data_IF_107872674920
#
_entry.id   IF_107872674920
#
_cell.length_a   1.000
_cell.length_b   1.000
_cell.length_c   1.000
_cell.angle_alpha   90.00
_cell.angle_beta   90.00
_cell.angle_gamma   90.00
#
_symmetry.space_group_name_H-M   'P 1'
#
loop_
_entity.id
_entity.type
_entity.pdbx_description
1 polymer ?
2 non-polymer ?
3 water ?
#
# COMPACT_ATOMS: atom_id res chain seq x y z
N UNK A 6 8.48 2.43 29.09
CA UNK A 6 8.02 3.81 29.05
C UNK A 6 7.70 4.17 27.60
N UNK A 7 8.71 4.20 26.74
CA UNK A 7 8.48 4.67 25.37
C UNK A 7 8.29 3.56 24.35
N UNK A 8 7.46 3.87 23.37
CA UNK A 8 6.95 2.91 22.41
C UNK A 8 7.84 2.89 21.18
N UNK A 9 7.55 1.97 20.25
CA UNK A 9 8.21 1.97 18.95
C UNK A 9 7.87 3.17 18.07
N UNK A 10 8.62 3.30 16.99
CA UNK A 10 8.27 4.29 15.97
C UNK A 10 6.89 3.92 15.42
N UNK A 11 6.70 2.63 15.12
CA UNK A 11 5.40 2.15 14.68
C UNK A 11 5.32 0.64 14.84
N UNK A 12 4.10 0.12 14.94
CA UNK A 12 3.86 -1.33 14.90
C UNK A 12 3.48 -1.73 13.49
N UNK A 13 3.70 -3.00 13.15
CA UNK A 13 3.23 -3.50 11.87
C UNK A 13 3.69 -4.93 11.62
N UNK A 14 3.29 -5.47 10.47
CA UNK A 14 3.71 -6.78 10.03
C UNK A 14 4.90 -6.65 9.12
N UNK A 15 6.01 -7.28 9.50
CA UNK A 15 7.24 -7.24 8.71
C UNK A 15 7.42 -8.57 7.96
N UNK A 16 7.54 -8.45 6.64
CA UNK A 16 7.62 -9.60 5.74
C UNK A 16 8.99 -10.25 5.84
N UNK A 17 9.02 -11.58 5.69
CA UNK A 17 10.27 -12.31 5.74
C UNK A 17 11.09 -11.85 4.55
N UNK A 18 12.38 -12.17 4.54
CA UNK A 18 13.20 -11.85 3.38
C UNK A 18 12.57 -12.42 2.10
N UNK A 19 12.08 -13.65 2.18
CA UNK A 19 11.55 -14.35 1.01
C UNK A 19 10.28 -13.68 0.49
N UNK A 20 9.31 -13.48 1.36
CA UNK A 20 8.04 -12.89 0.96
C UNK A 20 8.23 -11.48 0.45
N UNK A 21 9.15 -10.76 1.09
CA UNK A 21 9.44 -9.38 0.75
C UNK A 21 9.92 -9.34 -0.69
N UNK A 22 10.86 -10.22 -1.02
CA UNK A 22 11.42 -10.22 -2.36
C UNK A 22 10.35 -10.61 -3.39
N UNK A 23 9.52 -11.60 -3.08
CA UNK A 23 8.45 -12.01 -4.00
C UNK A 23 7.55 -10.82 -4.32
N UNK A 24 7.11 -10.11 -3.29
CA UNK A 24 6.25 -8.92 -3.49
C UNK A 24 6.96 -7.76 -4.18
N UNK A 25 8.19 -7.47 -3.78
CA UNK A 25 8.96 -6.40 -4.40
C UNK A 25 9.09 -6.68 -5.88
N UNK A 26 9.47 -7.91 -6.23
CA UNK A 26 9.63 -8.26 -7.64
C UNK A 26 8.32 -8.08 -8.39
N UNK A 27 7.22 -8.49 -7.78
CA UNK A 27 5.92 -8.37 -8.43
C UNK A 27 5.60 -6.90 -8.67
N UNK A 28 5.91 -6.09 -7.67
CA UNK A 28 5.70 -4.65 -7.76
C UNK A 28 6.49 -4.05 -8.90
N UNK A 29 7.75 -4.41 -9.00
CA UNK A 29 8.61 -3.90 -10.08
C UNK A 29 8.10 -4.33 -11.46
N UNK A 30 7.69 -5.60 -11.58
CA UNK A 30 7.15 -6.08 -12.86
C UNK A 30 5.92 -5.25 -13.26
N UNK A 31 5.05 -4.98 -12.30
CA UNK A 31 3.87 -4.17 -12.53
C UNK A 31 4.23 -2.77 -13.05
N UNK A 32 5.18 -2.11 -12.40
CA UNK A 32 5.59 -0.78 -12.85
C UNK A 32 6.07 -0.81 -14.31
N UNK A 33 6.83 -1.83 -14.65
CA UNK A 33 7.41 -1.93 -15.97
C UNK A 33 6.31 -2.16 -16.99
N UNK A 34 5.46 -3.13 -16.70
CA UNK A 34 4.32 -3.43 -17.56
C UNK A 34 3.34 -2.27 -17.67
N UNK A 35 3.03 -1.63 -16.55
CA UNK A 35 2.06 -0.56 -16.57
C UNK A 35 2.58 0.61 -17.41
N UNK A 36 3.85 0.96 -17.23
CA UNK A 36 4.47 2.06 -17.97
C UNK A 36 4.51 1.82 -19.47
N UNK A 37 4.56 0.56 -19.88
CA UNK A 37 4.58 0.22 -21.31
C UNK A 37 3.20 0.06 -21.93
N UNK A 38 2.15 0.16 -21.12
CA UNK A 38 0.79 -0.12 -21.58
C UNK A 38 0.16 1.07 -22.29
N UNK A 39 -0.46 0.82 -23.45
CA UNK A 39 -1.06 1.89 -24.25
C UNK A 39 -2.03 2.77 -23.46
N UNK A 40 -2.82 2.13 -22.61
CA UNK A 40 -3.80 2.82 -21.79
C UNK A 40 -3.16 3.81 -20.83
N UNK A 41 -2.00 3.45 -20.30
CA UNK A 41 -1.31 4.32 -19.34
C UNK A 41 -0.62 5.47 -20.08
N UNK A 42 0.07 5.14 -21.16
CA UNK A 42 0.73 6.18 -21.95
C UNK A 42 -0.28 7.22 -22.41
N UNK A 43 -1.47 6.75 -22.78
CA UNK A 43 -2.53 7.61 -23.30
C UNK A 43 -2.95 8.65 -22.27
N UNK A 44 -2.75 8.36 -20.98
CA UNK A 44 -3.22 9.27 -19.93
C UNK A 44 -2.08 10.00 -19.21
N UNK A 45 -0.90 10.05 -19.80
CA UNK A 45 0.25 10.64 -19.12
C UNK A 45 -0.01 12.05 -18.60
N UNK A 46 -0.74 12.85 -19.37
CA UNK A 46 -0.99 14.24 -18.96
C UNK A 46 -1.85 14.34 -17.71
N UNK A 47 -2.49 13.24 -17.32
CA UNK A 47 -3.24 13.16 -16.05
C UNK A 47 -2.36 12.63 -14.91
N UNK A 48 -1.16 12.18 -15.26
CA UNK A 48 -0.27 11.56 -14.28
C UNK A 48 0.86 12.53 -13.88
N UNK A 49 1.53 13.10 -14.86
CA UNK A 49 2.54 14.13 -14.59
C UNK A 49 1.96 15.50 -14.96
N UNK A 50 2.48 16.56 -14.36
CA UNK A 50 1.85 17.87 -14.48
C UNK A 50 2.86 18.95 -14.80
N UNK A 51 3.85 18.60 -15.61
CA UNK A 51 4.92 19.52 -15.95
C UNK A 51 5.15 19.57 -17.43
N UNK A 52 6.37 19.89 -17.83
CA UNK A 52 6.72 20.11 -19.22
C UNK A 52 7.44 18.90 -19.81
N UNK A 53 7.07 17.71 -19.35
CA UNK A 53 7.63 16.46 -19.84
C UNK A 53 7.43 16.34 -21.34
N UNK A 54 8.37 15.68 -22.04
CA UNK A 54 8.26 15.50 -23.49
C UNK A 54 7.26 14.40 -23.85
N UNK A 55 7.00 14.22 -25.15
CA UNK A 55 6.06 13.20 -25.62
C UNK A 55 6.55 11.78 -25.33
N UNK A 56 7.80 11.69 -24.88
CA UNK A 56 8.46 10.41 -24.65
C UNK A 56 7.76 9.53 -23.61
N UNK A 57 8.32 8.35 -23.38
CA UNK A 57 7.81 7.41 -22.40
C UNK A 57 8.43 7.61 -21.01
N UNK A 58 7.60 7.43 -19.99
CA UNK A 58 8.03 7.59 -18.61
C UNK A 58 8.32 6.21 -18.01
N UNK A 59 9.52 6.04 -17.44
CA UNK A 59 9.87 4.79 -16.74
C UNK A 59 9.45 4.88 -15.28
N UNK A 60 8.45 4.10 -14.89
CA UNK A 60 7.86 4.23 -13.57
C UNK A 60 8.78 3.76 -12.46
N UNK A 61 9.66 2.81 -12.75
CA UNK A 61 10.63 2.38 -11.74
C UNK A 61 11.49 3.58 -11.29
N UNK A 62 11.85 4.45 -12.23
CA UNK A 62 12.60 5.65 -11.88
C UNK A 62 11.72 6.71 -11.24
N UNK A 63 10.47 6.80 -11.69
CA UNK A 63 9.54 7.75 -11.13
C UNK A 63 9.33 7.48 -9.65
N UNK A 64 9.12 6.21 -9.29
CA UNK A 64 8.99 5.84 -7.89
C UNK A 64 10.37 5.49 -7.33
N UNK A 65 11.24 6.49 -7.34
CA UNK A 65 12.62 6.29 -6.99
C UNK A 65 12.88 5.98 -5.53
N UNK A 66 12.03 6.48 -4.65
CA UNK A 66 12.18 6.23 -3.21
C UNK A 66 11.48 4.94 -2.85
N UNK A 67 12.26 3.88 -2.66
CA UNK A 67 11.69 2.56 -2.32
C UNK A 67 12.21 2.10 -0.97
N UNK A 68 11.46 1.22 -0.28
CA UNK A 68 11.99 0.61 0.95
C UNK A 68 13.33 -0.07 0.67
N UNK A 69 14.35 0.18 1.50
CA UNK A 69 15.70 -0.35 1.25
C UNK A 69 15.85 -1.83 1.59
N UNK A 70 15.00 -2.34 2.47
CA UNK A 70 15.09 -3.71 2.94
C UNK A 70 13.76 -4.44 2.88
N UNK A 71 13.41 -5.15 3.93
CA UNK A 71 12.16 -5.91 3.90
C UNK A 71 10.97 -4.96 3.89
N UNK A 72 9.87 -5.39 3.29
CA UNK A 72 8.65 -4.60 3.23
C UNK A 72 7.83 -4.87 4.50
N UNK A 73 6.88 -3.98 4.79
CA UNK A 73 6.05 -4.14 5.96
C UNK A 73 4.70 -3.51 5.71
N UNK A 74 3.74 -3.89 6.55
CA UNK A 74 2.41 -3.33 6.53
C UNK A 74 2.17 -2.66 7.89
N UNK A 75 2.18 -1.34 7.90
CA UNK A 75 1.99 -0.60 9.13
C UNK A 75 0.57 -0.72 9.71
N UNK A 76 0.48 -0.98 11.03
CA UNK A 76 -0.80 -0.87 11.71
C UNK A 76 -0.93 0.50 12.35
N UNK A 77 -0.02 0.85 13.26
CA UNK A 77 -0.16 2.10 13.98
C UNK A 77 1.15 2.84 14.11
N UNK A 78 1.18 4.06 13.61
CA UNK A 78 2.37 4.89 13.75
C UNK A 78 2.32 5.56 15.11
N UNK A 79 3.35 5.33 15.91
CA UNK A 79 3.37 5.73 17.30
C UNK A 79 4.35 6.88 17.64
N UNK A 80 5.38 7.05 16.82
CA UNK A 80 6.42 8.06 17.07
C UNK A 80 6.88 8.01 18.53
N UNK A 81 7.17 6.80 19.00
CA UNK A 81 7.68 6.56 20.35
C UNK A 81 6.72 7.01 21.46
N UNK A 82 5.46 7.24 21.11
CA UNK A 82 4.47 7.71 22.07
C UNK A 82 3.96 9.11 21.80
N UNK A 83 4.64 9.84 20.91
CA UNK A 83 4.27 11.23 20.62
C UNK A 83 3.01 11.34 19.74
N UNK A 84 2.71 10.28 19.00
CA UNK A 84 1.53 10.25 18.13
C UNK A 84 0.22 10.04 18.91
N UNK A 85 -0.82 10.73 18.49
CA UNK A 85 -2.12 10.59 19.12
C UNK A 85 -2.56 9.14 19.06
N UNK A 86 -3.03 8.63 20.20
CA UNK A 86 -3.57 7.28 20.25
C UNK A 86 -2.55 6.15 20.40
N UNK A 87 -1.27 6.50 20.37
CA UNK A 87 -0.20 5.49 20.40
C UNK A 87 -0.24 4.65 21.67
N UNK A 88 -0.32 5.32 22.80
CA UNK A 88 -0.32 4.65 24.09
C UNK A 88 -1.52 3.73 24.20
N UNK A 89 -2.68 4.28 23.85
CA UNK A 89 -3.91 3.51 23.87
C UNK A 89 -3.77 2.24 23.02
N UNK A 90 -3.23 2.38 21.82
CA UNK A 90 -3.05 1.24 20.92
C UNK A 90 -2.16 0.18 21.55
N UNK A 91 -1.02 0.63 22.09
CA UNK A 91 0.04 -0.28 22.50
C UNK A 91 -0.35 -1.08 23.75
N UNK A 92 -1.23 -0.53 24.56
CA UNK A 92 -1.67 -1.17 25.80
C UNK A 92 -2.75 -2.24 25.58
N UNK A 93 -3.24 -2.39 24.36
CA UNK A 93 -4.26 -3.40 24.08
C UNK A 93 -3.71 -4.80 24.29
N UNK A 94 -4.46 -5.65 24.99
CA UNK A 94 -4.08 -7.07 25.14
C UNK A 94 -3.73 -7.73 23.81
N UNK A 95 -4.56 -7.51 22.80
CA UNK A 95 -4.34 -8.21 21.53
C UNK A 95 -2.99 -7.78 20.91
N UNK A 96 -2.62 -6.51 21.08
CA UNK A 96 -1.32 -6.05 20.58
C UNK A 96 -0.17 -6.75 21.30
N UNK A 97 -0.22 -6.74 22.64
CA UNK A 97 0.77 -7.43 23.46
C UNK A 97 0.85 -8.94 23.18
N UNK A 98 -0.29 -9.60 23.13
CA UNK A 98 -0.33 -11.03 22.82
C UNK A 98 0.23 -11.37 21.43
N UNK A 99 -0.03 -10.52 20.45
CA UNK A 99 0.37 -10.77 19.04
C UNK A 99 1.80 -10.36 18.76
N UNK A 100 2.40 -9.61 19.67
CA UNK A 100 3.78 -9.14 19.51
C UNK A 100 4.75 -10.30 19.25
N UNK A 101 5.33 -10.34 18.05
CA UNK A 101 6.28 -11.39 17.69
C UNK A 101 5.66 -12.59 16.98
N UNK A 102 4.34 -12.57 16.81
CA UNK A 102 3.64 -13.71 16.22
C UNK A 102 3.64 -13.64 14.69
N UNK A 103 3.57 -14.82 14.08
CA UNK A 103 3.55 -14.94 12.63
C UNK A 103 2.12 -14.83 12.10
N UNK A 104 2.00 -14.23 10.92
CA UNK A 104 0.74 -13.99 10.25
C UNK A 104 0.95 -14.16 8.77
N UNK A 105 -0.14 -14.29 8.04
CA UNK A 105 -0.12 -14.25 6.60
C UNK A 105 -0.99 -13.10 6.10
N UNK A 106 -0.44 -12.28 5.22
CA UNK A 106 -1.16 -11.14 4.67
C UNK A 106 -1.56 -11.43 3.24
N UNK A 107 -2.82 -11.19 2.96
CA UNK A 107 -3.35 -11.47 1.64
C UNK A 107 -3.30 -10.18 0.80
N UNK A 108 -2.53 -10.23 -0.29
CA UNK A 108 -2.39 -9.10 -1.21
C UNK A 108 -3.37 -9.27 -2.37
N UNK A 109 -4.32 -8.36 -2.51
CA UNK A 109 -5.39 -8.51 -3.51
C UNK A 109 -5.18 -7.64 -4.76
N UNK A 110 -4.32 -6.63 -4.67
CA UNK A 110 -4.16 -5.69 -5.77
C UNK A 110 -2.87 -4.91 -5.62
N UNK A 111 -2.34 -4.47 -6.75
CA UNK A 111 -1.22 -3.54 -6.79
C UNK A 111 -1.77 -2.25 -7.39
N UNK A 112 -1.32 -1.09 -6.88
CA UNK A 112 -1.81 0.18 -7.42
C UNK A 112 -0.71 1.20 -7.60
N UNK A 113 -1.01 2.18 -8.44
CA UNK A 113 -0.12 3.28 -8.74
C UNK A 113 -0.94 4.56 -8.81
N UNK A 114 -0.37 5.63 -8.25
CA UNK A 114 -0.92 6.96 -8.40
C UNK A 114 0.24 7.90 -8.70
N UNK A 115 -0.06 9.17 -8.98
CA UNK A 115 1.06 10.10 -9.19
C UNK A 115 1.98 10.24 -7.96
N UNK A 116 1.57 9.75 -6.79
CA UNK A 116 2.37 9.90 -5.57
C UNK A 116 3.06 8.63 -5.08
N UNK A 117 2.34 7.51 -5.11
CA UNK A 117 2.84 6.27 -4.55
C UNK A 117 2.54 5.02 -5.38
N UNK A 118 3.33 4.00 -5.10
CA UNK A 118 3.12 2.68 -5.67
C UNK A 118 3.00 1.72 -4.51
N UNK A 119 1.94 0.91 -4.49
CA UNK A 119 1.70 0.09 -3.32
C UNK A 119 0.96 -1.21 -3.59
N UNK A 120 0.77 -1.97 -2.51
CA UNK A 120 0.01 -3.22 -2.55
C UNK A 120 -1.13 -3.12 -1.55
N UNK A 121 -2.33 -3.45 -2.01
CA UNK A 121 -3.48 -3.54 -1.12
C UNK A 121 -3.47 -4.84 -0.30
N UNK A 122 -3.59 -4.70 1.02
CA UNK A 122 -3.68 -5.83 1.93
C UNK A 122 -5.10 -6.02 2.44
N UNK A 123 -5.57 -7.26 2.41
CA UNK A 123 -6.92 -7.58 2.86
C UNK A 123 -6.82 -8.37 4.15
N UNK A 124 -6.98 -7.67 5.27
CA UNK A 124 -6.74 -8.25 6.57
C UNK A 124 -7.81 -9.30 6.94
N UNK A 125 -7.33 -10.37 7.57
CA UNK A 125 -8.21 -11.33 8.22
C UNK A 125 -8.90 -10.71 9.43
N UNK A 126 -9.93 -11.39 9.93
CA UNK A 126 -10.62 -10.90 11.11
C UNK A 126 -9.67 -10.84 12.28
N UNK A 127 -8.77 -11.82 12.37
CA UNK A 127 -7.83 -11.82 13.47
C UNK A 127 -6.89 -10.62 13.36
N UNK A 128 -6.44 -10.35 12.15
CA UNK A 128 -5.53 -9.24 11.89
C UNK A 128 -6.21 -7.87 12.05
N UNK A 129 -7.50 -7.80 11.73
CA UNK A 129 -8.26 -6.55 11.93
C UNK A 129 -8.30 -6.15 13.41
N UNK A 130 -8.13 -7.11 14.31
CA UNK A 130 -8.09 -6.79 15.74
C UNK A 130 -6.87 -5.89 16.06
N UNK A 131 -5.82 -5.99 15.25
CA UNK A 131 -4.60 -5.19 15.41
C UNK A 131 -4.64 -3.85 14.64
N UNK A 132 -5.76 -3.55 13.99
CA UNK A 132 -5.89 -2.29 13.27
C UNK A 132 -6.40 -1.25 14.23
N UNK A 133 -5.73 -0.09 14.31
CA UNK A 133 -6.16 0.92 15.28
C UNK A 133 -7.52 1.49 14.91
N UNK A 134 -8.29 1.87 15.92
CA UNK A 134 -9.46 2.68 15.71
C UNK A 134 -9.25 3.96 16.50
N UNK A 135 -8.67 4.95 15.83
CA UNK A 135 -8.30 6.19 16.49
C UNK A 135 -9.41 7.24 16.40
N UNK A 136 -9.30 8.25 17.24
CA UNK A 136 -10.22 9.38 17.19
C UNK A 136 -9.85 10.25 15.99
N UNK A 137 -8.57 10.24 15.64
CA UNK A 137 -8.06 10.99 14.49
C UNK A 137 -7.82 10.05 13.31
N UNK A 138 -8.87 9.79 12.54
CA UNK A 138 -8.77 8.95 11.35
C UNK A 138 -8.74 9.82 10.12
N UNK A 139 -8.12 9.33 9.04
CA UNK A 139 -8.23 10.09 7.79
C UNK A 139 -9.69 10.15 7.38
N UNK A 140 -10.17 11.32 6.96
CA UNK A 140 -11.57 11.45 6.56
C UNK A 140 -11.93 10.33 5.59
N UNK A 141 -11.01 10.01 4.69
CA UNK A 141 -11.26 9.07 3.62
C UNK A 141 -11.59 7.65 4.09
N UNK A 142 -11.24 7.29 5.33
CA UNK A 142 -11.54 5.96 5.84
C UNK A 142 -13.01 5.80 6.21
N UNK A 143 -13.70 6.94 6.35
CA UNK A 143 -15.12 6.91 6.69
C UNK A 143 -15.98 6.40 5.53
N UNK A 144 -16.83 5.43 5.83
CA UNK A 144 -17.72 4.87 4.83
C UNK A 144 -17.17 3.59 4.24
N UNK A 145 -15.92 3.27 4.58
CA UNK A 145 -15.31 2.04 4.11
C UNK A 145 -15.10 1.11 5.30
N UNK A 146 -15.05 -0.21 5.02
CA UNK A 146 -14.78 -1.18 6.08
C UNK A 146 -13.52 -0.83 6.87
N UNK A 147 -13.55 -1.03 8.20
CA UNK A 147 -12.32 -0.86 8.99
C UNK A 147 -11.14 -1.59 8.37
N UNK A 148 -9.98 -0.95 8.34
CA UNK A 148 -8.76 -1.61 7.89
C UNK A 148 -8.58 -1.57 6.40
N UNK A 149 -9.44 -0.83 5.71
CA UNK A 149 -9.33 -0.70 4.27
C UNK A 149 -8.02 -0.03 3.86
N UNK A 150 -7.49 0.78 4.77
CA UNK A 150 -6.25 1.50 4.53
C UNK A 150 -5.05 0.55 4.45
N UNK A 151 -5.21 -0.69 4.92
CA UNK A 151 -4.06 -1.61 5.06
C UNK A 151 -3.34 -1.82 3.73
N UNK A 152 -2.03 -1.59 3.71
CA UNK A 152 -1.28 -1.59 2.46
C UNK A 152 0.23 -1.77 2.72
N UNK A 153 0.97 -2.04 1.66
CA UNK A 153 2.42 -2.12 1.71
C UNK A 153 2.94 -1.12 0.72
N UNK A 154 3.87 -0.27 1.16
CA UNK A 154 4.48 0.71 0.27
C UNK A 154 5.58 0.08 -0.56
N UNK A 155 5.53 0.28 -1.89
CA UNK A 155 6.54 -0.24 -2.79
C UNK A 155 7.44 0.87 -3.35
N UNK A 156 6.92 2.09 -3.44
CA UNK A 156 7.74 3.24 -3.83
C UNK A 156 6.97 4.54 -3.66
N UNK A 157 7.69 5.67 -3.72
CA UNK A 157 7.10 7.00 -3.57
C UNK A 157 7.76 7.95 -4.56
N UNK A 158 7.00 8.91 -5.08
CA UNK A 158 7.60 10.03 -5.80
C UNK A 158 8.51 10.86 -4.87
N UNK A 159 9.38 11.66 -5.48
CA UNK A 159 10.48 12.30 -4.76
C UNK A 159 10.08 13.09 -3.51
N UNK A 160 9.01 13.87 -3.59
CA UNK A 160 8.62 14.70 -2.48
C UNK A 160 7.45 14.11 -1.69
N UNK A 161 7.26 12.80 -1.79
CA UNK A 161 6.14 12.13 -1.12
C UNK A 161 6.60 11.34 0.10
N UNK A 162 5.75 11.29 1.13
CA UNK A 162 6.06 10.53 2.35
C UNK A 162 5.34 9.17 2.36
N UNK A 163 6.02 8.10 2.84
CA UNK A 163 5.45 6.75 2.76
C UNK A 163 4.04 6.63 3.32
N UNK A 164 3.70 7.46 4.29
CA UNK A 164 2.32 7.49 4.79
C UNK A 164 1.26 7.72 3.69
N UNK A 165 1.67 8.34 2.59
CA UNK A 165 0.70 8.67 1.54
C UNK A 165 0.09 7.41 0.89
N UNK A 166 0.81 6.29 0.94
CA UNK A 166 0.35 5.07 0.27
C UNK A 166 -1.01 4.63 0.79
N UNK A 167 -1.13 4.53 2.11
CA UNK A 167 -2.39 4.20 2.73
C UNK A 167 -3.47 5.19 2.29
N UNK A 168 -3.14 6.47 2.31
CA UNK A 168 -4.12 7.50 1.99
C UNK A 168 -4.56 7.39 0.54
N UNK A 169 -3.63 7.07 -0.33
CA UNK A 169 -3.93 6.87 -1.74
C UNK A 169 -4.88 5.68 -1.92
N UNK A 170 -4.62 4.59 -1.19
CA UNK A 170 -5.49 3.41 -1.27
C UNK A 170 -6.92 3.72 -0.83
N UNK A 171 -7.05 4.51 0.24
CA UNK A 171 -8.39 4.88 0.71
C UNK A 171 -9.13 5.67 -0.37
N UNK A 172 -8.42 6.58 -1.05
CA UNK A 172 -9.02 7.38 -2.12
C UNK A 172 -9.45 6.51 -3.30
N UNK A 173 -8.59 5.56 -3.68
CA UNK A 173 -8.94 4.61 -4.73
C UNK A 173 -10.16 3.77 -4.33
N UNK A 174 -10.22 3.34 -3.07
CA UNK A 174 -11.33 2.48 -2.64
C UNK A 174 -12.66 3.24 -2.54
N UNK A 175 -12.61 4.51 -2.14
CA UNK A 175 -13.79 5.40 -2.16
C UNK A 175 -14.29 5.58 -3.59
N UNK A 176 -13.35 5.73 -4.51
CA UNK A 176 -13.67 5.86 -5.93
C UNK A 176 -14.41 4.63 -6.44
N UNK A 177 -14.02 3.44 -5.98
CA UNK A 177 -14.68 2.23 -6.48
C UNK A 177 -15.74 1.69 -5.54
N UNK A 178 -16.05 2.44 -4.48
CA UNK A 178 -17.05 2.01 -3.49
C UNK A 178 -18.40 1.73 -4.14
N UNK A 181 -19.63 2.14 -8.08
CA UNK A 181 -19.73 0.78 -8.57
C UNK A 181 -18.35 0.29 -9.01
N UNK A 182 -18.25 -0.19 -10.24
CA UNK A 182 -16.95 -0.52 -10.83
C UNK A 182 -17.10 -0.74 -12.32
N UNK A 183 -16.33 0.02 -13.10
CA UNK A 183 -16.36 -0.06 -14.55
C UNK A 183 -15.51 -1.21 -15.04
N UNK A 184 -15.43 -1.37 -16.36
CA UNK A 184 -14.71 -2.49 -16.94
C UNK A 184 -13.22 -2.20 -17.07
N UNK A 185 -12.42 -3.24 -17.00
CA UNK A 185 -10.98 -3.13 -17.03
C UNK A 185 -10.53 -2.64 -18.40
N UNK A 186 -9.41 -1.93 -18.43
CA UNK A 186 -8.91 -1.34 -19.66
C UNK A 186 -7.81 -2.19 -20.27
N UNK A 187 -7.36 -3.21 -19.55
CA UNK A 187 -6.31 -4.08 -20.03
C UNK A 187 -6.17 -5.36 -19.22
N UNK A 188 -5.40 -6.30 -19.75
CA UNK A 188 -5.09 -7.54 -19.06
C UNK A 188 -3.59 -7.65 -18.93
N UNK A 189 -3.10 -7.84 -17.71
CA UNK A 189 -1.70 -8.11 -17.50
C UNK A 189 -1.66 -9.57 -17.09
N UNK A 190 -0.48 -10.20 -17.14
CA UNK A 190 -0.37 -11.62 -16.82
C UNK A 190 -0.97 -12.01 -15.47
N UNK A 191 -0.87 -11.12 -14.48
CA UNK A 191 -1.32 -11.47 -13.14
C UNK A 191 -2.76 -11.02 -12.84
N UNK A 192 -3.38 -10.27 -13.75
CA UNK A 192 -4.77 -9.88 -13.57
C UNK A 192 -5.25 -8.72 -14.42
N UNK A 193 -6.42 -8.19 -14.10
CA UNK A 193 -7.08 -7.14 -14.87
C UNK A 193 -6.61 -5.74 -14.43
N UNK A 194 -6.50 -4.84 -15.42
CA UNK A 194 -6.04 -3.48 -15.16
C UNK A 194 -7.20 -2.48 -15.24
N UNK A 195 -7.35 -1.68 -14.19
CA UNK A 195 -8.36 -0.61 -14.15
C UNK A 195 -7.74 0.77 -14.12
N UNK A 196 -8.36 1.67 -14.87
CA UNK A 196 -7.99 3.07 -14.92
C UNK A 196 -9.04 3.86 -14.13
N UNK A 197 -8.64 4.39 -12.98
CA UNK A 197 -9.62 5.05 -12.11
C UNK A 197 -9.64 6.57 -12.25
N UNK A 198 -8.94 7.11 -13.24
CA UNK A 198 -8.86 8.55 -13.42
C UNK A 198 -7.83 9.21 -12.50
N UNK A 199 -7.50 10.45 -12.82
CA UNK A 199 -6.57 11.27 -12.04
C UNK A 199 -5.26 10.54 -11.72
N UNK A 200 -4.74 9.80 -12.69
CA UNK A 200 -3.44 9.18 -12.55
C UNK A 200 -3.44 7.90 -11.73
N UNK A 201 -4.62 7.37 -11.43
CA UNK A 201 -4.73 6.23 -10.52
C UNK A 201 -4.97 4.96 -11.30
N UNK A 202 -4.20 3.92 -10.94
CA UNK A 202 -4.26 2.64 -11.64
C UNK A 202 -4.27 1.49 -10.66
N UNK A 203 -5.08 0.48 -10.95
CA UNK A 203 -5.14 -0.70 -10.09
C UNK A 203 -5.09 -2.01 -10.88
N UNK A 204 -4.20 -2.90 -10.47
CA UNK A 204 -4.11 -4.24 -11.01
C UNK A 204 -4.77 -5.17 -9.99
N UNK A 205 -5.89 -5.78 -10.38
CA UNK A 205 -6.59 -6.68 -9.48
C UNK A 205 -6.09 -8.08 -9.76
N UNK A 206 -5.45 -8.70 -8.79
CA UNK A 206 -4.82 -10.00 -8.99
C UNK A 206 -5.85 -11.10 -9.13
N UNK A 207 -5.66 -11.93 -10.15
CA UNK A 207 -6.51 -13.11 -10.36
C UNK A 207 -6.37 -14.08 -9.17
N UNK A 208 -5.14 -14.27 -8.72
CA UNK A 208 -4.88 -15.04 -7.51
C UNK A 208 -4.25 -14.12 -6.48
N UNK A 209 -4.88 -14.00 -5.32
CA UNK A 209 -4.29 -13.24 -4.25
C UNK A 209 -2.92 -13.80 -3.88
N UNK A 210 -1.98 -12.92 -3.60
CA UNK A 210 -0.67 -13.35 -3.11
C UNK A 210 -0.73 -13.43 -1.61
N UNK A 211 -0.10 -14.45 -1.06
CA UNK A 211 0.00 -14.57 0.39
C UNK A 211 1.45 -14.35 0.80
N UNK A 212 1.68 -13.38 1.68
CA UNK A 212 3.01 -13.11 2.20
C UNK A 212 3.06 -13.40 3.71
N UNK A 213 4.08 -14.14 4.14
CA UNK A 213 4.39 -14.33 5.56
C UNK A 213 5.05 -13.12 6.20
N UNK A 214 4.66 -12.85 7.44
CA UNK A 214 5.15 -11.68 8.15
C UNK A 214 5.08 -11.91 9.65
N UNK A 215 5.79 -11.06 10.38
CA UNK A 215 5.79 -11.10 11.83
C UNK A 215 5.32 -9.77 12.35
N UNK A 216 4.37 -9.78 13.29
CA UNK A 216 3.92 -8.56 13.93
C UNK A 216 4.90 -8.12 15.00
N UNK A 217 5.37 -6.89 14.94
CA UNK A 217 6.29 -6.41 15.94
C UNK A 217 6.41 -4.90 15.87
N UNK A 218 7.38 -4.33 16.60
CA UNK A 218 7.58 -2.90 16.67
C UNK A 218 8.92 -2.50 16.07
N UNK A 219 8.90 -1.41 15.30
CA UNK A 219 10.10 -0.87 14.68
C UNK A 219 10.58 0.38 15.42
N UNK A 220 11.89 0.42 15.69
CA UNK A 220 12.55 1.57 16.32
C UNK A 220 13.59 2.17 15.39
N UNK A 221 13.54 3.48 15.18
CA UNK A 221 14.41 4.15 14.21
C UNK A 221 15.88 4.13 14.61
X LIG B 1 3.16 2.54 6.15
X LIG B 1 5.07 2.65 4.10
X LIG B 1 7.21 6.33 8.98
X LIG B 1 7.42 4.96 9.17
X LIG B 1 6.25 4.14 8.74
X LIG B 1 5.08 4.61 9.31
X LIG B 1 6.04 4.19 7.28
X LIG B 1 5.54 3.01 6.83
X LIG B 1 4.98 5.21 7.06
X LIG B 1 4.33 4.82 5.92
X LIG B 1 4.21 5.12 8.34
X LIG B 1 3.69 6.37 8.84
X LIG B 1 4.39 7.56 9.06
X LIG B 1 3.61 8.56 9.56
X LIG B 1 2.32 8.02 9.70
X LIG B 1 1.08 8.54 10.17
X LIG B 1 0.97 9.89 10.63
X LIG B 1 0.04 7.69 10.15
X LIG B 1 0.12 6.43 9.74
X LIG B 1 2.37 6.64 9.25
X LIG B 1 1.25 5.92 9.29
X LIG B 1 4.47 3.29 5.81
X LIG B 1 2.64 3.06 6.63
X LIG B 1 7.98 6.75 9.06
X LIG B 1 8.21 4.68 8.68
X LIG B 1 7.58 4.79 10.12
X LIG B 1 6.40 3.22 8.99
X LIG B 1 6.84 4.45 6.82
X LIG B 1 3.50 4.48 8.21
X LIG B 1 5.37 6.09 6.95
X LIG B 1 5.33 7.67 8.86
X LIG B 1 -0.69 5.86 9.76
X LIG B 1 0.31 10.12 11.22
X LIG B 1 1.56 10.52 10.33
#
# INVERSE_FOLDING_TARGET
GGLEKDFLPLYFGWFLTKKSSETLRKAGQVFLEELGNHKAFKKELRHFISGDEPKEKLELVSYFGKRPPGVLHCTTKFCDYGKAAGAEEYAQQEVVKRSYGKAFKLSISALFVTPKTAGAQVVLTDQELQLWPSDLDKPSASEGLPPGSRASVTLGCAADVQPVQTGLDLLDILQQVKGGSQGEAVGELPRGKLYSLGKGRWMLSLTKKMEVKAIFTGYYG
QQX OP3 S1P O5' C5' C4' O4' C3' O3' C2' O2' C1' N9 C8 N7 C5 C6 N6 N1 C2 C4 N3 P HP3 H5' H5'1 H5'2 H4' H3' H1' H2' H8 H2 HN62 HN61
#
